data_IF_326065684137
#
_entry.id   IF_326065684137
#
_cell.length_a   1.000
_cell.length_b   1.000
_cell.length_c   1.000
_cell.angle_alpha   90.00
_cell.angle_beta   90.00
_cell.angle_gamma   90.00
#
_symmetry.space_group_name_H-M   'P 1'
#
loop_
_entity.id
_entity.type
_entity.pdbx_description
1 polymer ?
#
# COMPACT_ATOMS: atom_id res chain seq x y z
N UNK A 1 -8.20 -15.43 -3.41
CA UNK A 1 -6.73 -13.95 -2.80
C UNK A 1 -5.98 -14.53 -1.95
N UNK A 2 -4.44 -14.95 -2.45
CA UNK A 2 -3.40 -15.18 -1.32
C UNK A 2 -3.30 -13.87 -1.20
N UNK A 3 -2.94 -13.35 0.39
CA UNK A 3 -2.50 -11.91 0.74
C UNK A 3 -1.13 -11.56 0.25
N UNK A 4 -0.50 -12.48 -0.32
CA UNK A 4 1.05 -11.88 -0.79
C UNK A 4 0.93 -10.77 -2.25
N UNK A 5 -0.44 -11.41 -2.75
CA UNK A 5 -1.10 -10.89 -4.28
C UNK A 5 -1.04 -9.22 -3.88
N UNK A 6 -1.39 -8.54 -2.60
CA UNK A 6 -0.66 -7.15 -2.20
C UNK A 6 -0.06 -6.94 -2.14
N UNK A 7 0.76 -7.22 -1.96
CA UNK A 7 2.50 -7.16 -1.79
C UNK A 7 3.20 -6.84 -2.79
N UNK A 8 2.40 -8.17 -4.07
CA UNK A 8 3.50 -7.96 -4.88
C UNK A 8 3.19 -6.61 -6.05
N UNK A 9 1.10 -6.68 -6.26
CA UNK A 9 0.80 -5.40 -6.45
C UNK A 9 1.06 -4.39 -6.58
N UNK A 10 1.63 -4.39 -4.99
CA UNK A 10 2.59 -2.72 -4.43
C UNK A 10 3.89 -2.69 -5.04
N UNK A 11 4.78 -3.60 -4.97
CA UNK A 11 5.73 -3.81 -5.09
C UNK A 11 6.41 -2.89 -6.75
N UNK A 12 5.20 -3.95 -7.62
CA UNK A 12 5.10 -3.80 -8.95
C UNK A 12 4.64 -2.21 -9.53
N UNK A 13 3.22 -1.69 -8.57
CA UNK A 13 2.96 -0.26 -8.27
C UNK A 13 3.94 0.34 -8.41
N UNK A 14 4.72 0.78 -7.15
CA UNK A 14 5.56 1.62 -6.04
C UNK A 14 7.09 1.92 -7.44
N UNK A 15 7.50 0.53 -7.73
CA UNK A 15 8.08 0.70 -9.21
C UNK A 15 8.35 1.76 -10.18
N UNK A 16 6.71 2.33 -10.32
CA UNK A 16 6.05 3.27 -11.46
C UNK A 16 5.97 4.50 -11.00
N UNK A 17 5.86 4.44 -9.41
CA UNK A 17 5.52 5.76 -8.66
C UNK A 17 6.35 6.93 -8.95
N UNK A 18 7.52 6.98 -8.88
CA UNK A 18 8.63 7.92 -9.54
C UNK A 18 8.18 8.50 -10.61
N UNK A 19 8.00 7.65 -11.78
CA UNK A 19 7.81 8.54 -13.72
C UNK A 19 6.19 8.60 -13.19
N UNK A 20 5.58 8.06 -12.40
CA UNK A 20 4.06 9.01 -12.25
C UNK A 20 3.86 10.37 -11.46
N UNK A 21 5.29 10.43 -10.37
CA UNK A 21 5.48 11.65 -9.90
C UNK A 21 5.85 12.73 -11.07
N UNK A 22 7.11 11.94 -11.75
CA UNK A 22 7.22 13.10 -12.99
C UNK A 22 5.99 13.51 -13.79
N UNK A 23 5.31 12.53 -14.12
CA UNK A 23 4.00 12.75 -15.13
C UNK A 23 3.25 13.28 -14.29
N UNK A 24 2.94 13.96 -12.96
CA UNK A 24 2.56 14.81 -12.14
C UNK A 24 0.98 14.35 -11.79
N UNK A 25 1.02 12.85 -12.10
CA UNK A 25 -0.38 11.63 -11.10
C UNK A 25 -0.39 11.90 -10.11
N UNK A 26 0.91 11.39 -9.18
CA UNK A 26 1.12 11.72 -7.81
C UNK A 26 1.99 12.54 -7.38
N UNK A 27 1.69 12.97 -6.56
CA UNK A 27 2.33 14.67 -6.24
C UNK A 27 3.68 13.59 -5.02
N UNK A 28 4.50 14.49 -5.10
CA UNK A 28 5.95 14.41 -4.94
C UNK A 28 6.50 13.92 -3.15
N UNK A 29 4.65 14.20 -2.22
CA UNK A 29 4.93 14.41 -0.89
C UNK A 29 4.18 12.91 -0.38
N UNK A 30 3.51 12.19 -1.84
CA UNK A 30 3.37 10.29 -1.34
C UNK A 30 4.44 9.68 -1.16
N UNK A 31 5.42 9.45 -2.01
CA UNK A 31 6.81 8.89 -2.38
C UNK A 31 7.46 8.60 -0.89
N UNK A 32 7.46 9.01 0.47
CA UNK A 32 7.79 9.13 1.43
C UNK A 32 6.96 7.67 1.84
N UNK A 33 5.51 7.74 1.94
CA UNK A 33 4.47 7.31 2.36
C UNK A 33 4.52 5.98 1.94
N UNK A 34 4.82 5.84 0.81
CA UNK A 34 4.78 4.48 -0.46
C UNK A 34 6.13 3.97 0.24
N UNK A 35 6.86 4.56 0.32
CA UNK A 35 8.26 3.61 0.43
C UNK A 35 8.26 2.93 2.23
N UNK A 36 7.52 3.88 3.15
CA UNK A 36 7.14 3.17 4.70
C UNK A 36 6.45 1.83 4.23
N UNK A 37 5.61 2.14 3.53
CA UNK A 37 4.76 0.52 3.02
C UNK A 37 5.13 -0.22 2.52
N UNK A 38 6.52 -0.25 1.60
CA UNK A 38 7.27 -1.19 0.94
C UNK A 38 8.32 -1.76 2.12
N UNK A 39 8.56 -0.55 2.78
CA UNK A 39 9.49 -1.13 3.97
C UNK A 39 8.90 -2.39 5.14
N UNK A 40 7.89 -1.93 5.78
CA UNK A 40 6.70 -2.70 6.26
C UNK A 40 6.48 -4.14 5.25
N UNK A 41 6.11 -4.20 4.48
CA UNK A 41 6.01 -5.53 3.54
C UNK A 41 7.37 -6.10 3.51
N UNK A 42 8.58 -5.55 3.25
CA UNK A 42 9.61 -6.09 3.10
C UNK A 42 9.69 -6.70 4.41
N UNK A 43 9.96 -5.91 5.49
CA UNK A 43 10.05 -6.51 6.90
C UNK A 43 8.96 -7.58 7.58
N UNK A 44 7.68 -8.05 7.12
CA UNK A 44 7.02 -8.99 6.69
C UNK A 44 7.40 -10.20 5.69
N UNK A 45 8.18 -10.05 5.01
CA UNK A 45 9.13 -11.25 4.09
C UNK A 45 9.58 -12.04 4.35
N UNK A 46 9.84 -13.50 4.13
CA UNK A 46 10.83 -14.76 4.68
C UNK A 46 10.40 -16.14 5.01
N UNK A 47 10.30 -16.78 4.62
CA UNK A 47 9.57 -18.33 5.44
C UNK A 47 8.90 -18.38 6.47
N UNK A 48 9.80 -17.76 7.58
CA UNK A 48 9.38 -17.44 9.16
C UNK A 48 8.16 -16.43 9.29
N UNK A 49 7.83 -15.72 8.16
CA UNK A 49 6.63 -14.36 8.48
C UNK A 49 5.66 -15.17 7.76
N UNK A 50 5.73 -16.55 6.62
CA UNK A 50 4.37 -16.93 5.67
C UNK A 50 2.99 -16.49 6.74
N UNK A 51 2.85 -16.73 7.73
CA UNK A 51 2.04 -16.61 8.59
C UNK A 51 1.02 -15.30 8.50
N UNK A 52 1.99 -14.34 8.95
CA UNK A 52 1.74 -13.12 8.05
C UNK A 52 0.69 -12.67 7.30
N UNK A 53 1.16 -13.53 5.99
CA UNK A 53 0.11 -13.75 4.61
C UNK A 53 -0.78 -14.10 4.76
N UNK A 54 -1.17 -14.33 5.68
CA UNK A 54 -2.58 -15.44 5.50
C UNK A 54 -3.73 -14.41 6.06
N UNK A 55 -4.66 -14.93 4.71
CA UNK A 55 -5.80 -13.97 5.47
C UNK A 55 -6.84 -13.66 6.26
N UNK A 56 -6.19 -14.74 7.70
CA UNK A 56 -6.63 -14.62 8.89
C UNK A 56 -5.47 -13.54 9.98
N UNK A 57 -4.80 -13.52 9.40
CA UNK A 57 -3.66 -12.28 10.16
C UNK A 57 -3.99 -10.79 9.42
N UNK A 58 -4.50 -10.47 8.40
CA UNK A 58 -5.04 -9.22 7.98
C UNK A 58 -5.55 -8.17 8.99
N UNK A 59 -6.84 -8.63 9.31
CA UNK A 59 -7.16 -8.06 11.07
C UNK A 59 -6.45 -7.46 11.82
N UNK A 60 -5.39 -8.54 12.47
CA UNK A 60 -4.92 -8.26 13.30
C UNK A 60 -3.15 -8.22 13.50
N UNK A 61 -2.36 -8.59 12.76
CA UNK A 61 -1.13 -8.27 12.18
C UNK A 61 -0.97 -7.12 12.45
N UNK A 62 -0.35 -6.54 13.32
CA UNK A 62 0.90 -5.80 13.70
C UNK A 62 1.35 -4.75 12.08
N UNK A 63 1.58 -5.38 11.33
CA UNK A 63 2.29 -4.56 10.23
C UNK A 63 1.30 -4.45 9.36
N UNK A 64 0.29 -5.32 8.95
CA UNK A 64 -1.10 -4.88 8.30
C UNK A 64 -1.82 -3.83 8.73
N UNK A 65 -1.90 -3.54 10.04
CA UNK A 65 -2.73 -2.45 11.10
C UNK A 65 -1.49 -1.09 10.35
N UNK A 66 -0.33 -1.28 10.35
CA UNK A 66 0.73 0.02 10.06
C UNK A 66 0.72 0.19 8.71
N UNK A 67 0.48 -0.45 7.65
CA UNK A 67 0.14 -0.31 6.13
C UNK A 67 -1.22 0.52 6.33
N UNK A 68 -2.19 0.11 6.38
CA UNK A 68 -3.17 0.65 6.32
C UNK A 68 -2.93 2.08 6.77
N UNK A 69 -1.98 2.25 7.86
CA UNK A 69 -2.69 3.59 8.30
C UNK A 69 -1.61 4.29 7.46
N UNK A 70 -0.66 4.28 7.05
CA UNK A 70 0.29 4.57 6.05
C UNK A 70 -0.19 4.92 5.11
N UNK A 71 -0.99 3.89 4.16
CA UNK A 71 -1.76 3.86 2.83
C UNK A 71 -2.76 5.20 3.14
N UNK A 72 -3.67 4.95 4.67
CA UNK A 72 -4.39 5.96 4.27
C UNK A 72 -3.88 7.45 4.68
N UNK A 73 -3.47 7.94 5.25
CA UNK A 73 -2.30 8.86 5.61
C UNK A 73 -1.41 9.57 4.04
N UNK A 74 -0.91 8.67 2.99
CA UNK A 74 -0.83 9.19 1.58
C UNK A 74 -2.01 9.40 1.27
N UNK A 75 -3.37 8.62 1.24
CA UNK A 75 -4.37 9.05 0.41
C UNK A 75 -4.76 10.52 0.83
N UNK A 76 -4.58 10.64 2.57
CA UNK A 76 -5.54 11.74 2.91
C UNK A 76 -4.40 13.15 2.65
N UNK A 77 -3.26 13.17 2.52
CA UNK A 77 -2.63 13.68 1.44
C UNK A 77 -2.25 14.27 0.28
N UNK A 78 -2.58 13.09 -0.30
CA UNK A 78 -2.82 13.35 -2.14
C UNK A 78 -4.49 13.52 -2.69
N UNK A 79 -4.88 13.40 -1.94
CA UNK A 79 -6.80 13.63 -2.23
C UNK A 79 -7.16 14.25 -1.64
N UNK A 80 -7.42 14.93 -0.19
CA UNK A 80 -7.43 15.60 0.82
C UNK A 80 -7.93 14.32 2.05
N UNK A 81 -8.91 15.17 2.98
CA UNK A 81 -9.42 13.99 4.05
C UNK A 81 -11.20 13.61 3.09
N UNK A 82 -10.95 12.19 3.31
CA UNK A 82 -11.84 11.42 2.18
C UNK A 82 -13.08 11.53 3.26
N UNK A 83 -14.40 11.65 2.83
CA UNK A 83 -15.48 11.78 2.96
C UNK A 83 -16.23 10.09 2.34
N UNK A 84 -16.84 9.44 2.74
CA UNK A 84 -17.65 8.67 1.96
C UNK A 84 -18.44 9.14 1.04
N UNK A 85 -18.72 8.37 -0.09
CA UNK A 85 -17.82 6.74 -0.27
C UNK A 85 -17.22 6.54 -0.80
N UNK A 86 -16.27 5.91 -0.29
CA UNK A 86 -15.15 5.45 -1.15
C UNK A 86 -15.31 5.72 -2.85
N UNK A 87 -13.88 6.23 -3.75
CA UNK A 87 -14.07 6.35 -5.04
C UNK A 87 -14.28 5.40 -5.71
N UNK A 88 -14.89 4.67 -6.87
CA UNK A 88 -14.64 4.08 -7.62
C UNK A 88 -13.17 3.51 -8.17
N UNK A 89 -12.69 2.23 -7.69
CA UNK A 89 -11.50 1.68 -8.40
C UNK A 89 -11.70 0.97 -9.42
N UNK A 90 -11.27 1.54 -11.03
CA UNK A 90 -11.43 0.74 -11.76
C UNK A 90 -10.08 -0.19 -12.22
N UNK A 91 -9.72 -1.14 -11.65
CA UNK A 91 -9.27 -2.09 -12.08
C UNK A 91 -9.17 -2.16 -13.59
N UNK A 92 -7.84 -1.68 -14.41
CA UNK A 92 -7.51 -1.63 -15.51
C UNK A 92 -7.27 -3.52 -16.11
N UNK A 93 -7.72 -4.15 -16.58
CA UNK A 93 -6.97 -5.85 -16.71
C UNK A 93 -6.90 -5.71 -18.32
#
# INVERSE_FOLDING_TARGET
MVTDEIALDFDHAFRMAERLVEEGQVSQGALPGLREIDLVFSGMSGAESAGRWARTALPTDAGWAQARQLARQVLVAELGEWNLPLPEIDVIR
#
